data_IF_419483706284
#
_entry.id   IF_419483706284
#
_cell.length_a   1.000
_cell.length_b   1.000
_cell.length_c   1.000
_cell.angle_alpha   90.00
_cell.angle_beta   90.00
_cell.angle_gamma   90.00
#
_symmetry.space_group_name_H-M   'P 1'
#
loop_
_entity.id
_entity.type
_entity.pdbx_description
1 polymer ?
#
# COMPACT_ATOMS: atom_id res chain seq x y z
N UNK A 1 -19.79 5.19 34.55
CA UNK A 1 -19.96 5.03 33.17
C UNK A 1 -19.06 3.90 32.97
N UNK A 2 -19.61 2.17 33.15
CA UNK A 2 -18.80 1.21 33.14
C UNK A 2 -17.88 1.39 31.21
N UNK A 3 -17.05 1.37 31.37
CA UNK A 3 -16.29 0.68 29.54
C UNK A 3 -16.47 0.30 29.36
N UNK A 4 -17.29 -0.10 28.31
CA UNK A 4 -17.41 -1.69 27.92
C UNK A 4 -16.12 -1.73 27.30
N UNK A 5 -15.00 -3.04 27.72
CA UNK A 5 -14.24 -3.43 27.54
C UNK A 5 -13.95 -3.84 26.12
N UNK A 6 -12.85 -3.37 25.58
CA UNK A 6 -12.69 -3.38 24.15
C UNK A 6 -12.17 -5.23 23.92
N UNK A 7 -13.33 -5.43 23.05
CA UNK A 7 -13.17 -7.52 22.76
C UNK A 7 -11.66 -7.48 22.23
N UNK A 8 -10.74 -8.76 22.72
CA UNK A 8 -9.77 -8.41 22.24
C UNK A 8 -9.69 -9.61 20.81
N UNK A 9 -8.64 -9.04 19.91
CA UNK A 9 -8.31 -9.75 18.67
C UNK A 9 -8.52 -11.23 18.38
N UNK A 10 -7.46 -11.72 19.09
CA UNK A 10 -7.92 -13.45 19.01
C UNK A 10 -9.19 -13.57 19.99
N UNK A 11 -10.06 -13.09 20.59
CA UNK A 11 -11.21 -13.86 21.63
C UNK A 11 -12.25 -13.76 20.74
N UNK A 12 -13.17 -14.71 20.75
CA UNK A 12 -14.27 -15.08 20.27
C UNK A 12 -15.12 -13.57 19.81
N UNK A 13 -15.56 -13.90 18.69
CA UNK A 13 -16.43 -12.39 18.08
C UNK A 13 -17.70 -12.03 19.31
N UNK A 14 -17.71 -11.17 19.56
CA UNK A 14 -19.56 -11.01 20.40
C UNK A 14 -20.58 -10.72 19.80
N UNK A 15 -20.37 -11.33 17.99
CA UNK A 15 -21.28 -10.96 16.98
C UNK A 15 -22.31 -12.88 17.43
N UNK A 16 -21.71 -13.63 17.89
CA UNK A 16 -21.95 -15.16 18.48
C UNK A 16 -21.51 -15.61 17.24
N UNK A 17 -20.72 -15.29 16.00
CA UNK A 17 -20.31 -16.29 14.86
C UNK A 17 -19.16 -17.71 15.49
N UNK A 18 -18.65 -17.52 16.98
CA UNK A 18 -17.52 -18.58 16.83
C UNK A 18 -16.35 -18.39 16.88
N UNK A 19 -15.93 -17.10 16.00
CA UNK A 19 -14.52 -16.68 14.80
C UNK A 19 -13.94 -16.16 16.09
N UNK A 20 -12.60 -15.74 15.96
CA UNK A 20 -11.61 -14.84 16.27
C UNK A 20 -12.63 -13.63 16.01
N UNK A 21 -12.24 -12.15 16.50
CA UNK A 21 -12.63 -11.22 16.63
C UNK A 21 -12.00 -10.64 15.36
N UNK A 22 -10.84 -10.86 15.35
CA UNK A 22 -9.89 -10.22 13.96
C UNK A 22 -10.54 -10.55 12.66
N UNK A 23 -11.04 -11.74 12.35
CA UNK A 23 -11.41 -12.48 11.34
C UNK A 23 -13.40 -12.16 10.84
N UNK A 24 -13.74 -11.55 12.11
CA UNK A 24 -14.92 -10.86 12.13
C UNK A 24 -15.32 -9.46 11.87
N UNK A 25 -15.92 -8.99 13.24
CA UNK A 25 -16.37 -7.86 13.49
C UNK A 25 -15.58 -6.50 13.12
N UNK A 26 -13.88 -7.09 13.46
CA UNK A 26 -13.05 -5.96 13.33
C UNK A 26 -12.52 -4.80 12.86
N UNK A 27 -13.91 -5.20 11.18
CA UNK A 27 -13.71 -4.28 10.13
C UNK A 27 -15.05 -3.19 10.11
N UNK A 28 -16.14 -3.92 11.07
CA UNK A 28 -17.38 -3.26 11.18
C UNK A 28 -16.88 -2.01 11.69
N UNK A 29 -16.73 -1.63 12.62
CA UNK A 29 -16.13 -0.24 13.65
C UNK A 29 -15.24 0.46 12.39
N UNK A 30 -15.55 1.55 11.64
CA UNK A 30 -14.22 1.97 11.24
C UNK A 30 -13.41 2.83 12.11
N UNK A 31 -12.47 2.56 11.55
CA UNK A 31 -10.74 3.61 12.36
C UNK A 31 -11.64 4.60 12.00
N UNK A 32 -10.73 5.34 13.77
CA UNK A 32 -10.84 7.10 13.72
C UNK A 32 -10.13 7.50 12.64
N UNK A 33 -10.26 8.27 11.54
CA UNK A 33 -9.51 9.67 10.75
C UNK A 33 -9.88 10.59 10.98
N UNK A 34 -8.62 11.76 10.92
CA UNK A 34 -9.22 12.49 11.01
C UNK A 34 -8.18 13.40 10.30
N UNK A 35 -8.47 14.36 8.82
CA UNK A 35 -7.63 14.72 8.12
C UNK A 35 -7.27 16.21 8.57
N UNK A 36 -5.78 16.47 9.01
CA UNK A 36 -5.71 17.93 9.16
C UNK A 36 -5.79 18.65 8.26
N UNK A 37 -6.52 19.93 7.88
CA UNK A 37 -7.26 20.78 7.08
C UNK A 37 -6.25 22.14 7.11
N UNK A 38 -6.51 22.48 7.95
CA UNK A 38 -5.78 23.87 8.63
C UNK A 38 -5.40 24.15 10.11
N UNK A 39 -4.17 24.61 10.29
CA UNK A 39 -3.88 25.34 11.93
C UNK A 39 -3.75 26.73 11.53
N UNK A 40 -4.50 27.40 12.70
CA UNK A 40 -3.94 29.03 12.67
C UNK A 40 -2.78 29.10 13.24
N UNK A 41 -1.95 29.72 12.75
CA UNK A 41 -0.41 30.24 13.04
C UNK A 41 -0.30 30.97 13.77
N UNK A 42 -1.39 31.87 14.19
CA UNK A 42 -1.18 32.43 15.43
C UNK A 42 -2.49 31.96 17.10
N UNK A 43 -2.91 31.47 16.91
CA UNK A 43 -3.38 31.02 17.67
C UNK A 43 -3.38 29.37 18.05
N UNK A 44 -2.97 28.54 16.90
CA UNK A 44 -2.63 27.08 16.84
C UNK A 44 -3.85 26.24 17.10
N UNK A 45 -5.01 27.07 16.88
CA UNK A 45 -6.18 26.20 16.78
C UNK A 45 -6.17 25.52 15.18
N UNK A 46 -6.43 24.04 15.23
CA UNK A 46 -6.90 23.08 14.35
C UNK A 46 -7.93 22.55 13.71
N UNK A 47 -8.10 22.62 12.35
CA UNK A 47 -9.55 22.55 11.47
C UNK A 47 -8.92 20.96 11.23
N UNK A 48 -9.70 19.75 11.46
CA UNK A 48 -9.63 18.73 11.32
C UNK A 48 -11.28 17.80 10.75
N UNK A 49 -11.05 16.85 8.94
CA UNK A 49 -12.22 16.79 8.83
C UNK A 49 -12.37 15.32 9.32
N UNK A 50 -13.40 15.12 10.25
CA UNK A 50 -13.94 13.44 10.52
C UNK A 50 -14.14 12.70 9.09
N UNK A 51 -12.99 11.81 8.75
CA UNK A 51 -13.43 10.59 7.64
C UNK A 51 -13.79 9.40 8.09
N UNK A 52 -14.02 9.64 9.38
CA UNK A 52 -14.29 7.75 9.74
C UNK A 52 -15.51 7.22 9.55
N UNK A 53 -16.57 7.68 8.86
CA UNK A 53 -17.81 7.50 8.49
C UNK A 53 -17.44 7.51 6.47
N UNK A 54 -16.32 8.11 6.24
CA UNK A 54 -15.86 8.25 4.62
C UNK A 54 -16.01 6.70 3.97
N UNK A 55 -16.87 6.12 2.64
CA UNK A 55 -16.95 5.39 2.20
C UNK A 55 -14.97 5.14 1.48
N UNK A 56 -14.43 5.51 1.66
CA UNK A 56 -12.67 5.34 1.38
C UNK A 56 -12.28 4.59 2.41
N UNK A 57 -12.79 5.13 3.88
CA UNK A 57 -12.17 4.65 4.93
C UNK A 57 -13.36 2.68 5.16
N UNK A 58 -14.02 2.91 4.98
CA UNK A 58 -15.42 1.84 4.90
C UNK A 58 -14.26 0.78 4.33
N UNK A 59 -13.96 1.01 2.77
CA UNK A 59 -13.49 0.58 2.21
C UNK A 59 -12.34 -0.46 2.12
N UNK A 60 -11.18 0.68 2.88
CA UNK A 60 -10.27 0.38 3.42
C UNK A 60 -10.31 -1.02 4.73
N UNK A 61 -11.20 -0.79 5.46
CA UNK A 61 -11.39 -1.47 6.58
C UNK A 61 -11.94 -3.10 6.13
N UNK A 62 -13.09 -3.23 4.67
CA UNK A 62 -13.69 -4.34 4.55
C UNK A 62 -12.19 -5.55 4.37
N UNK A 63 -11.43 -5.22 3.99
CA UNK A 63 -10.32 -6.60 3.38
C UNK A 63 -9.34 -7.01 4.68
N UNK A 64 -9.67 -6.14 6.16
CA UNK A 64 -8.90 -6.51 7.07
C UNK A 64 -8.97 -8.00 7.39
N UNK A 65 -10.08 -8.72 7.72
CA UNK A 65 -10.26 -9.79 8.24
C UNK A 65 -9.13 -10.52 7.18
N UNK A 66 -9.25 -10.48 5.85
CA UNK A 66 -8.17 -10.92 5.00
C UNK A 66 -7.06 -10.83 4.88
N UNK A 67 -6.78 -9.74 5.40
CA UNK A 67 -4.84 -9.16 5.67
C UNK A 67 -4.40 -9.19 6.87
N UNK A 68 -5.72 -9.65 8.16
CA UNK A 68 -5.36 -10.84 8.97
C UNK A 68 -5.11 -12.11 8.63
N UNK A 69 -5.83 -12.85 8.17
CA UNK A 69 -5.41 -14.26 7.79
C UNK A 69 -4.54 -14.10 6.99
N UNK A 70 -3.73 -13.53 6.11
CA UNK A 70 -2.35 -13.41 5.45
C UNK A 70 -1.78 -13.21 6.13
N UNK A 71 -1.47 -12.45 6.99
CA UNK A 71 -0.43 -12.38 8.44
C UNK A 71 -0.39 -13.14 9.21
N UNK A 72 -1.32 -14.11 9.70
CA UNK A 72 -1.45 -15.21 10.10
C UNK A 72 -0.52 -16.27 9.89
N UNK A 73 -0.87 -16.40 8.62
CA UNK A 73 -0.04 -17.30 7.72
C UNK A 73 1.12 -17.07 7.13
N UNK A 74 1.53 -15.83 7.42
CA UNK A 74 3.24 -15.58 6.72
C UNK A 74 3.47 -14.97 5.38
N UNK A 75 1.99 -14.57 5.19
CA UNK A 75 2.19 -14.26 3.68
C UNK A 75 1.38 -12.46 3.70
N UNK A 76 1.97 -11.97 2.97
CA UNK A 76 0.95 -10.53 2.39
C UNK A 76 -0.45 -10.89 1.57
N UNK A 77 -1.37 -9.86 1.50
CA UNK A 77 -2.19 -9.80 0.81
C UNK A 77 -1.87 -8.80 -0.41
N UNK A 78 -1.57 -9.66 -1.46
CA UNK A 78 -0.97 -8.61 -2.67
C UNK A 78 -2.78 -8.21 -3.59
N UNK A 79 -3.24 -7.22 -3.47
CA UNK A 79 -4.83 -6.81 -3.81
C UNK A 79 -4.54 -6.39 -4.90
N UNK A 80 -3.15 -6.00 -5.80
CA UNK A 80 -2.98 -6.32 -7.17
C UNK A 80 -3.07 -7.19 -8.26
N UNK A 81 -3.22 -8.44 -7.01
CA UNK A 81 -3.42 -9.65 -7.98
C UNK A 81 -4.58 -10.28 -7.53
N UNK A 82 -5.78 -9.61 -6.77
CA UNK A 82 -7.20 -10.18 -6.55
C UNK A 82 -8.03 -8.92 -7.19
N UNK A 83 -9.39 -9.69 -7.68
CA UNK A 83 -10.13 -8.89 -8.25
C UNK A 83 -11.19 -9.20 -7.04
N UNK A 84 -12.35 -7.71 -7.06
CA UNK A 84 -12.75 -7.63 -5.67
C UNK A 84 -14.11 -8.98 -5.74
N UNK A 85 -14.49 -9.24 -6.67
CA UNK A 85 -14.99 -10.69 -6.58
C UNK A 85 -14.46 -11.67 -5.91
N UNK A 86 -13.05 -12.23 -6.25
CA UNK A 86 -12.35 -12.84 -5.80
C UNK A 86 -12.46 -12.72 -4.35
N UNK A 87 -11.91 -11.26 -3.92
CA UNK A 87 -11.74 -10.74 -2.83
C UNK A 87 -13.45 -11.67 -1.95
N UNK A 88 -14.47 -11.10 -1.80
CA UNK A 88 -15.55 -11.27 -1.45
C UNK A 88 -15.56 -13.17 -1.82
N UNK A 89 -15.39 -13.59 -2.37
CA UNK A 89 -15.17 -15.30 -1.89
C UNK A 89 -14.43 -16.28 -1.03
N UNK A 90 -13.46 -15.34 -1.11
CA UNK A 90 -12.23 -15.32 -0.22
C UNK A 90 -12.66 -15.03 1.34
N UNK A 91 -13.59 -13.60 1.75
CA UNK A 91 -13.78 -13.70 2.84
C UNK A 91 -15.52 -14.63 3.04
N UNK A 92 -16.05 -14.81 2.21
CA UNK A 92 -17.14 -16.12 2.48
C UNK A 92 -16.16 -17.33 2.90
N UNK A 93 -15.20 -17.61 2.32
CA UNK A 93 -14.31 -18.87 2.80
C UNK A 93 -14.00 -18.71 4.51
N UNK A 94 -13.06 -17.34 4.68
CA UNK A 94 -13.03 -17.06 6.11
C UNK A 94 -14.12 -17.10 6.62
N UNK A 95 -15.11 -16.47 6.55
CA UNK A 95 -16.58 -16.79 7.56
C UNK A 95 -17.23 -18.20 7.45
N UNK A 96 -16.62 -18.59 6.51
CA UNK A 96 -17.35 -20.48 6.71
C UNK A 96 -15.67 -21.68 7.60
N UNK A 97 -14.62 -20.46 7.92
CA UNK A 97 -13.57 -21.02 8.29
C UNK A 97 -13.22 -22.18 7.52
N UNK A 98 -13.08 -22.32 6.27
CA UNK A 98 -12.58 -23.15 5.20
C UNK A 98 -11.26 -22.13 4.49
N UNK A 99 -11.19 -21.20 4.36
CA UNK A 99 -9.94 -20.37 3.56
C UNK A 99 -9.03 -20.48 4.05
N UNK A 100 -7.72 -21.42 3.24
CA UNK A 100 -6.46 -21.90 3.35
C UNK A 100 -5.47 -20.58 2.43
N UNK A 101 -3.77 -20.85 3.12
CA UNK A 101 -3.28 -20.02 1.89
C UNK A 101 -3.24 -20.10 0.98
N UNK A 102 -3.50 -21.80 0.30
CA UNK A 102 -4.22 -22.36 -0.70
C UNK A 102 -4.77 -21.60 -1.65
N UNK A 103 -5.50 -21.26 -1.22
CA UNK A 103 -6.96 -20.43 -2.26
C UNK A 103 -6.32 -19.17 -2.00
N UNK A 104 -5.35 -18.55 -1.74
CA UNK A 104 -5.09 -17.20 -2.33
C UNK A 104 -4.09 -17.16 -3.08
N UNK A 105 -3.08 -18.67 -3.04
CA UNK A 105 -2.12 -18.84 -4.28
C UNK A 105 -2.56 -18.93 -5.37
N UNK A 106 -3.75 -19.90 -5.95
CA UNK A 106 -4.07 -20.50 -6.74
C UNK A 106 -5.33 -19.11 -7.57
N UNK A 107 -5.86 -18.11 -6.31
CA UNK A 107 -6.02 -16.82 -7.32
C UNK A 107 -5.14 -16.06 -7.58
N UNK A 108 -4.26 -15.74 -7.31
CA UNK A 108 -2.77 -15.13 -8.07
C UNK A 108 -2.59 -15.92 -8.96
N UNK A 109 -2.39 -17.04 -9.12
CA UNK A 109 -1.63 -17.64 -9.80
C UNK A 109 -2.81 -17.99 -11.30
N UNK A 110 -4.15 -17.72 -10.68
CA UNK A 110 -5.42 -17.38 -12.04
C UNK A 110 -4.87 -15.93 -12.86
N UNK A 111 -4.56 -14.97 -11.71
CA UNK A 111 -4.37 -13.55 -12.66
C UNK A 111 -3.33 -13.13 -13.47
N UNK A 112 -2.44 -13.85 -12.23
CA UNK A 112 -0.41 -13.28 -12.33
C UNK A 112 -0.26 -14.00 -13.76
N UNK A 113 -0.79 -14.36 -14.96
CA UNK A 113 -0.42 -14.65 -16.34
C UNK A 113 0.86 -13.90 -16.46
N UNK A 114 1.94 -14.39 -17.38
CA UNK A 114 3.19 -13.97 -17.69
C UNK A 114 3.10 -13.20 -18.76
N UNK A 115 2.06 -13.20 -19.94
CA UNK A 115 2.07 -11.79 -20.30
C UNK A 115 1.48 -10.31 -19.96
N UNK A 116 0.51 -10.45 -19.08
CA UNK A 116 0.37 -9.26 -18.07
C UNK A 116 0.93 -8.93 -17.12
N UNK A 117 1.80 -9.66 -16.76
CA UNK A 117 2.71 -9.59 -15.73
C UNK A 117 3.94 -8.77 -15.96
N UNK A 118 4.33 -9.30 -17.59
CA UNK A 118 5.72 -9.01 -18.12
C UNK A 118 5.24 -7.75 -18.54
N UNK A 119 4.05 -7.69 -19.14
CA UNK A 119 3.60 -6.02 -19.75
C UNK A 119 3.43 -5.27 -18.48
N UNK A 120 3.27 -5.46 -17.31
CA UNK A 120 3.34 -4.36 -16.56
C UNK A 120 4.38 -4.39 -15.85
N UNK A 121 5.46 -5.29 -15.92
CA UNK A 121 6.79 -4.95 -15.35
C UNK A 121 7.50 -4.10 -15.97
N UNK A 122 7.25 -4.28 -17.96
CA UNK A 122 7.52 -3.29 -18.81
C UNK A 122 7.33 -2.22 -18.63
N UNK A 123 5.68 -1.33 -18.00
CA UNK A 123 5.23 -0.19 -17.63
C UNK A 123 6.22 0.26 -16.25
N UNK A 124 6.48 -0.88 -15.39
CA UNK A 124 6.92 -0.19 -13.85
C UNK A 124 8.31 0.59 -14.15
N UNK A 125 9.14 -0.76 -15.33
CA UNK A 125 10.47 0.13 -16.09
C UNK A 125 10.67 1.31 -16.38
N UNK A 126 9.84 1.87 -17.44
CA UNK A 126 9.21 2.66 -18.20
C UNK A 126 8.76 3.95 -17.15
N UNK A 127 8.29 3.99 -16.12
CA UNK A 127 7.08 5.01 -15.55
C UNK A 127 8.50 5.66 -14.39
N UNK A 128 9.33 4.19 -14.05
CA UNK A 128 10.20 4.23 -12.86
C UNK A 128 11.95 4.11 -12.76
N UNK A 129 12.08 5.38 -11.90
CA UNK A 129 13.62 4.73 -12.42
C UNK A 129 14.77 3.94 -11.62
N UNK A 130 13.70 3.43 -10.67
CA UNK A 130 14.05 2.39 -9.70
C UNK A 130 14.19 1.22 -9.85
N UNK A 131 13.04 1.28 -10.87
CA UNK A 131 12.92 -0.17 -11.71
C UNK A 131 13.60 -0.48 -13.09
N UNK A 132 14.29 0.96 -13.62
CA UNK A 132 14.71 0.94 -14.80
C UNK A 132 15.63 0.50 -14.59
N UNK A 133 16.53 1.15 -13.80
CA UNK A 133 18.42 0.69 -13.60
C UNK A 133 18.13 -1.17 -13.35
N UNK A 134 17.13 -1.82 -12.76
CA UNK A 134 17.36 -3.41 -13.06
C UNK A 134 16.53 -4.05 -14.12
N UNK A 135 16.18 -3.35 -15.25
CA UNK A 135 14.99 -4.27 -15.76
C UNK A 135 15.76 -5.24 -16.67
N UNK A 136 16.86 -5.42 -17.14
CA UNK A 136 17.12 -6.97 -17.46
C UNK A 136 17.16 -7.50 -16.47
N UNK A 137 17.22 -7.47 -15.24
CA UNK A 137 17.56 -8.59 -14.22
C UNK A 137 16.07 -8.62 -14.13
N UNK A 138 15.42 -7.91 -13.86
CA UNK A 138 13.93 -8.66 -13.71
C UNK A 138 12.95 -8.95 -14.67
N UNK A 139 13.19 -8.64 -15.51
CA UNK A 139 13.24 -9.15 -16.67
C UNK A 139 13.33 -10.81 -17.01
N UNK A 140 14.67 -11.25 -16.76
CA UNK A 140 15.42 -12.35 -16.46
C UNK A 140 14.47 -13.54 -15.44
N UNK A 141 15.06 -12.62 -14.14
CA UNK A 141 14.02 -13.39 -13.15
C UNK A 141 12.46 -13.71 -13.28
N UNK A 142 11.74 -12.60 -13.52
CA UNK A 142 10.82 -13.40 -14.05
C UNK A 142 10.06 -13.91 -14.78
N UNK A 143 11.06 -13.86 -16.33
CA UNK A 143 10.80 -15.12 -17.34
C UNK A 143 11.44 -16.67 -16.56
N UNK A 144 12.10 -16.63 -15.51
CA UNK A 144 13.07 -17.36 -14.70
C UNK A 144 12.05 -17.95 -13.92
N UNK A 145 11.04 -17.08 -13.48
CA UNK A 145 9.47 -17.58 -12.60
C UNK A 145 8.83 -18.48 -13.54
N UNK A 146 8.21 -18.40 -14.52
CA UNK A 146 7.51 -18.81 -15.54
C UNK A 146 8.09 -19.99 -15.97
N UNK A 147 9.46 -19.87 -16.46
CA UNK A 147 9.78 -20.83 -17.30
C UNK A 147 10.32 -22.16 -15.94
N UNK A 148 9.22 -22.09 -14.77
CA UNK A 148 9.67 -22.55 -13.83
C UNK A 148 10.90 -23.13 -12.19
N UNK A 149 12.06 -22.29 -13.00
CA UNK A 149 13.64 -22.16 -12.57
C UNK A 149 13.51 -21.70 -11.11
N UNK A 150 12.39 -21.52 -10.54
CA UNK A 150 13.01 -21.62 -9.15
C UNK A 150 13.91 -20.96 -7.64
N UNK A 151 15.02 -22.05 -8.70
CA UNK A 151 16.13 -22.14 -7.91
C UNK A 151 16.75 -20.62 -8.05
N UNK A 152 16.64 -19.92 -9.73
CA UNK A 152 17.24 -19.12 -10.11
C UNK A 152 16.59 -17.92 -9.82
N UNK A 153 15.18 -17.94 -9.89
CA UNK A 153 14.19 -16.74 -9.99
C UNK A 153 14.02 -16.17 -8.12
N UNK A 154 13.93 -17.09 -7.31
CA UNK A 154 13.76 -17.32 -5.84
C UNK A 154 15.07 -16.43 -5.08
N UNK A 155 16.58 -16.59 -5.67
CA UNK A 155 17.58 -15.52 -4.97
C UNK A 155 17.70 -14.26 -5.90
N UNK A 156 17.69 -14.55 -7.43
CA UNK A 156 17.66 -12.90 -7.93
C UNK A 156 16.49 -12.23 -7.67
N UNK A 157 15.30 -12.81 -7.15
CA UNK A 157 14.44 -11.94 -6.80
C UNK A 157 14.41 -11.28 -5.38
N UNK A 158 15.13 -12.17 -4.27
CA UNK A 158 15.45 -11.44 -3.13
C UNK A 158 16.08 -10.06 -3.35
N UNK A 159 17.27 -10.57 -3.91
CA UNK A 159 18.54 -9.33 -3.95
C UNK A 159 17.73 -8.36 -4.90
N UNK A 160 16.54 -8.50 -6.06
CA UNK A 160 16.38 -6.89 -6.56
C UNK A 160 14.94 -6.60 -5.81
N UNK A 161 14.10 -6.99 -5.12
CA UNK A 161 13.20 -6.58 -3.85
C UNK A 161 14.25 -5.69 -2.95
N UNK A 162 15.53 -6.84 -2.46
CA UNK A 162 16.54 -5.71 -1.50
C UNK A 162 16.83 -4.40 -2.34
N UNK A 163 16.87 -4.79 -3.35
CA UNK A 163 17.80 -3.02 -3.72
C UNK A 163 17.04 -2.17 -4.23
N UNK A 164 15.47 -2.48 -4.67
CA UNK A 164 14.25 -1.56 -4.66
C UNK A 164 13.66 -0.78 -3.23
N UNK A 165 13.64 -1.70 -2.44
CA UNK A 165 13.19 -1.79 -0.80
C UNK A 165 14.44 -0.43 -0.54
N UNK A 166 15.89 -0.73 -0.95
CA UNK A 166 16.96 0.66 -0.52
C UNK A 166 16.84 1.56 -1.21
N UNK A 167 16.60 1.74 -2.43
CA UNK A 167 16.52 3.10 -3.28
C UNK A 167 14.96 4.02 -3.04
N UNK A 168 13.80 3.04 -2.31
CA UNK A 168 12.75 3.65 -1.86
C UNK A 168 12.63 4.31 -0.30
N UNK A 169 13.84 3.66 -0.09
CA UNK A 169 13.74 4.34 1.83
C UNK A 169 14.98 5.31 1.99
N UNK A 170 16.06 5.05 0.55
CA UNK A 170 17.49 6.07 0.25
C UNK A 170 18.22 5.30 1.57
N UNK A 171 18.17 3.83 1.58
CA UNK A 171 19.25 3.17 2.68
C UNK A 171 20.51 3.18 1.98
N UNK A 172 21.87 3.16 2.64
CA UNK A 172 22.94 2.97 2.03
C UNK A 172 23.19 1.26 2.41
N UNK A 173 24.50 1.37 1.54
CA UNK A 173 25.02 -0.12 1.81
C UNK A 173 25.02 -0.68 2.88
N UNK A 174 26.03 0.41 3.94
CA UNK A 174 25.73 -0.31 5.06
C UNK A 174 24.38 -0.72 6.26
N UNK A 175 23.75 0.29 5.53
CA UNK A 175 22.56 0.12 6.70
C UNK A 175 21.46 -1.57 6.56
N UNK A 176 20.93 -1.58 7.84
CA UNK A 176 20.06 -2.87 7.81
C UNK A 176 19.07 -2.79 6.95
N UNK A 177 18.64 -3.89 6.38
CA UNK A 177 16.93 -3.46 5.65
C UNK A 177 16.04 -3.36 6.71
N UNK A 178 15.55 -2.21 6.81
CA UNK A 178 14.22 -1.62 7.26
C UNK A 178 12.96 -2.22 6.95
N UNK A 179 11.66 -2.08 7.35
CA UNK A 179 10.48 -1.41 6.01
C UNK A 179 10.57 0.14 5.63
N UNK A 180 10.62 0.14 4.29
CA UNK A 180 11.07 1.84 3.44
C UNK A 180 9.95 1.98 3.48
N UNK A 181 8.80 1.60 2.84
CA UNK A 181 6.97 2.56 2.02
C UNK A 181 6.97 2.97 3.77
N UNK A 182 6.72 4.29 2.99
CA UNK A 182 6.20 5.62 3.64
C UNK A 182 5.36 5.15 4.57
N UNK A 183 4.26 5.06 5.67
CA UNK A 183 3.27 5.10 6.18
C UNK A 183 2.61 6.54 6.25
N UNK A 184 3.22 7.41 6.40
CA UNK A 184 2.37 9.01 7.12
C UNK A 184 1.95 9.91 5.60
N UNK A 185 2.32 9.32 4.54
CA UNK A 185 1.92 10.61 3.50
C UNK A 185 0.33 10.03 3.20
N UNK A 186 -0.05 9.16 3.05
CA UNK A 186 -1.04 8.54 2.62
C UNK A 186 -2.16 9.13 3.08
N UNK A 187 -2.96 9.56 4.24
CA UNK A 187 -3.79 10.15 4.70
C UNK A 187 -4.05 11.31 4.23
N UNK A 188 -3.19 12.21 3.90
CA UNK A 188 -3.44 13.34 3.21
C UNK A 188 -3.36 13.63 1.64
N UNK A 189 -3.16 12.02 1.36
CA UNK A 189 -3.82 12.07 -0.04
C UNK A 189 -4.91 11.37 -0.28
N UNK A 190 -5.61 11.35 0.80
CA UNK A 190 -6.75 10.18 0.89
C UNK A 190 -6.76 8.76 0.90
N UNK A 191 -5.56 8.19 0.61
CA UNK A 191 -5.50 7.38 0.19
C UNK A 191 -5.10 5.84 1.57
N UNK A 192 -6.40 5.45 1.96
CA UNK A 192 -6.44 4.85 3.51
C UNK A 192 -6.04 3.31 3.52
N UNK A 193 -6.43 2.62 1.98
CA UNK A 193 -6.36 1.71 1.67
C UNK A 193 -4.83 1.21 1.74
N UNK A 194 -4.17 2.03 0.97
CA UNK A 194 -2.77 2.54 1.22
C UNK A 194 -1.70 2.92 1.89
N UNK A 195 -2.35 3.48 3.03
CA UNK A 195 -1.67 3.40 4.28
C UNK A 195 -1.69 2.13 5.17
N UNK A 196 -3.15 1.21 5.17
CA UNK A 196 -3.11 0.33 6.05
C UNK A 196 -2.31 -0.87 5.17
N UNK A 197 -2.86 -0.91 3.70
CA UNK A 197 -1.39 -1.90 3.06
C UNK A 197 0.43 -1.39 3.12
N UNK A 198 0.35 -0.37 3.32
CA UNK A 198 1.92 0.10 3.58
C UNK A 198 2.62 -0.18 4.81
N UNK A 199 1.35 -0.42 5.94
CA UNK A 199 1.82 -0.66 6.98
C UNK A 199 1.49 -1.69 7.32
N UNK A 200 1.16 -2.91 6.14
CA UNK A 200 0.87 -4.67 7.01
C UNK A 200 2.38 -5.32 5.89
N UNK A 201 2.35 -4.37 4.76
CA UNK A 201 3.71 -4.77 3.57
C UNK A 201 4.77 -4.64 4.70
N UNK A 202 5.13 -3.13 4.77
CA UNK A 202 6.24 -2.89 6.13
C UNK A 202 6.54 -4.43 7.00
N UNK A 203 5.07 -4.64 7.52
CA UNK A 203 5.16 -5.97 8.43
C UNK A 203 6.01 -7.24 7.93
N UNK A 204 5.36 -7.13 6.55
CA UNK A 204 5.54 -8.48 6.03
C UNK A 204 7.23 -8.88 5.28
N UNK A 205 7.81 -7.16 4.90
CA UNK A 205 8.89 -7.28 4.51
C UNK A 205 10.00 -7.46 5.82
N UNK A 206 9.36 -7.00 7.05
CA UNK A 206 10.31 -7.14 7.90
C UNK A 206 10.23 -8.66 8.40
N UNK A 207 9.67 -9.62 8.49
CA UNK A 207 10.12 -11.32 8.81
C UNK A 207 10.74 -11.31 7.81
N UNK A 208 10.47 -11.09 6.67
CA UNK A 208 10.80 -11.78 5.50
C UNK A 208 12.26 -11.39 5.30
N UNK A 209 12.47 -10.43 5.71
CA UNK A 209 14.71 -9.94 5.69
C UNK A 209 14.73 -10.13 7.54
N UNK A 210 14.22 -10.83 8.59
CA UNK A 210 14.66 -10.68 10.20
C UNK A 210 15.83 -11.31 9.53
N UNK A 211 16.62 -10.90 10.62
CA UNK A 211 18.18 -11.16 10.74
C UNK A 211 18.26 -12.79 10.98
N UNK A 212 17.46 -12.84 12.44
CA UNK A 212 17.93 -14.32 13.23
C UNK A 212 16.67 -14.89 13.29
N UNK A 213 15.51 -15.15 12.19
CA UNK A 213 14.17 -15.56 11.95
C UNK A 213 14.48 -17.62 12.42
N UNK A 214 13.23 -18.02 12.36
CA UNK A 214 12.82 -19.49 12.38
C UNK A 214 13.67 -19.72 11.25
N UNK A 215 14.69 -20.70 11.28
CA UNK A 215 15.10 -21.39 9.80
C UNK A 215 14.03 -21.98 8.60
N UNK A 216 13.03 -22.26 9.75
CA UNK A 216 12.13 -23.77 8.64
C UNK A 216 11.22 -22.71 7.91
N UNK A 217 11.11 -20.60 8.45
CA UNK A 217 10.60 -20.22 7.91
C UNK A 217 10.91 -19.58 6.42
N UNK A 218 10.53 -19.04 5.62
CA UNK A 218 10.90 -18.34 4.69
C UNK A 218 11.36 -17.39 4.32
N UNK A 219 12.65 -17.19 4.28
CA UNK A 219 13.36 -15.66 5.03
C UNK A 219 15.10 -15.68 4.14
N UNK A 220 14.76 -14.17 3.85
CA UNK A 220 15.94 -13.76 2.54
C UNK A 220 17.69 -14.56 2.91
N UNK A 221 17.80 -14.47 4.52
CA UNK A 221 18.58 -14.96 4.89
C UNK A 221 19.38 -16.50 4.88
N UNK A 222 18.37 -17.41 5.14
CA UNK A 222 19.13 -19.06 4.88
C UNK A 222 18.84 -19.33 3.42
N UNK A 223 18.23 -18.34 2.59
CA UNK A 223 18.12 -18.48 0.90
C UNK A 223 19.86 -17.91 0.18
N UNK A 224 19.90 -17.00 0.69
CA UNK A 224 20.73 -15.96 -0.10
C UNK A 224 22.45 -16.66 0.35
N UNK A 225 22.54 -17.04 1.70
CA UNK A 225 23.69 -17.50 2.59
C UNK A 225 23.93 -18.99 2.24
N UNK A 226 22.88 -19.73 1.85
CA UNK A 226 22.40 -21.77 1.37
C UNK A 226 22.29 -22.28 2.52
N UNK A 227 22.49 -21.84 3.44
CA UNK A 227 22.02 -22.68 4.52
C UNK A 227 20.27 -23.52 4.36
N UNK A 228 19.67 -22.99 3.92
CA UNK A 228 18.32 -23.51 3.07
C UNK A 228 18.46 -23.70 1.71
N UNK A 229 18.09 -25.26 1.24
CA UNK A 229 18.78 -25.36 -0.10
C UNK A 229 17.41 -26.13 -0.55
N UNK A 230 16.29 -26.20 0.27
CA UNK A 230 14.88 -26.31 -0.09
C UNK A 230 13.88 -25.60 -0.49
N UNK A 231 14.56 -23.93 -1.26
CA UNK A 231 13.72 -23.34 -1.11
C UNK A 231 12.91 -22.47 -2.41
N UNK A 232 13.17 -23.81 -3.23
CA UNK A 232 12.69 -23.52 -4.86
C UNK A 232 10.99 -24.18 -5.11
N UNK A 233 9.93 -23.16 -4.84
CA UNK A 233 8.92 -23.21 -4.58
C UNK A 233 8.02 -22.29 -5.68
N UNK A 234 7.08 -22.65 -6.79
CA UNK A 234 6.45 -21.49 -7.12
C UNK A 234 5.61 -20.65 -6.30
N UNK A 235 5.17 -21.03 -5.23
CA UNK A 235 4.96 -20.34 -3.90
C UNK A 235 5.76 -19.29 -3.58
N UNK A 236 6.94 -19.73 -3.52
CA UNK A 236 7.82 -18.29 -2.72
C UNK A 236 8.58 -17.51 -3.83
N UNK A 237 8.33 -18.23 -5.20
CA UNK A 237 8.85 -17.21 -6.42
C UNK A 237 7.87 -16.12 -6.60
N UNK A 238 6.14 -16.58 -6.72
CA UNK A 238 5.38 -15.54 -7.14
C UNK A 238 5.10 -14.86 -5.67
N UNK A 239 5.53 -15.08 -4.53
CA UNK A 239 5.27 -14.31 -3.31
C UNK A 239 6.56 -12.79 -3.41
N UNK A 240 7.51 -13.10 -4.20
CA UNK A 240 8.23 -12.13 -4.18
C UNK A 240 8.18 -11.60 -5.48
N UNK A 241 8.03 -12.40 -6.36
CA UNK A 241 7.61 -11.57 -7.77
C UNK A 241 6.83 -10.22 -7.40
N UNK A 242 5.07 -10.78 -6.96
CA UNK A 242 4.45 -9.71 -6.52
C UNK A 242 4.84 -8.82 -5.49
N UNK A 243 5.33 -8.79 -4.50
CA UNK A 243 6.37 -7.89 -3.37
C UNK A 243 7.11 -6.78 -4.17
N UNK A 244 7.60 -7.78 -5.36
CA UNK A 244 8.44 -6.41 -6.08
C UNK A 244 7.27 -5.28 -6.69
N UNK A 245 6.49 -5.95 -7.59
CA UNK A 245 5.36 -5.39 -8.08
C UNK A 245 4.80 -4.33 -7.22
N UNK A 246 4.54 -4.75 -5.86
CA UNK A 246 3.48 -3.74 -4.94
C UNK A 246 4.75 -2.55 -4.48
N UNK A 247 6.10 -2.98 -4.67
CA UNK A 247 6.78 -1.80 -4.51
C UNK A 247 6.25 -0.33 -5.68
N UNK A 248 6.14 -0.95 -6.88
CA UNK A 248 5.40 -0.51 -8.02
C UNK A 248 4.45 0.44 -7.67
N UNK A 249 3.23 -0.32 -7.50
CA UNK A 249 1.99 0.30 -7.03
C UNK A 249 2.41 1.43 -5.85
N UNK A 250 3.14 1.31 -4.93
CA UNK A 250 3.75 2.41 -4.15
C UNK A 250 3.92 3.67 -4.26
N UNK A 251 4.83 3.76 -5.21
CA UNK A 251 5.62 4.15 -6.15
C UNK A 251 4.47 5.05 -6.94
N UNK A 252 3.87 4.24 -7.70
CA UNK A 252 2.72 4.80 -8.21
C UNK A 252 2.01 5.65 -7.75
N UNK A 253 1.53 5.47 -6.79
CA UNK A 253 0.24 6.77 -5.98
C UNK A 253 0.91 7.50 -5.10
N UNK A 254 2.50 7.32 -5.00
CA UNK A 254 3.18 8.29 -4.42
C UNK A 254 3.26 9.54 -5.52
N UNK A 255 4.08 9.07 -6.55
CA UNK A 255 4.36 10.44 -7.76
C UNK A 255 2.52 10.95 -8.57
N UNK A 256 1.93 9.74 -8.27
CA UNK A 256 0.79 10.12 -9.40
C UNK A 256 -0.74 11.20 -8.21
N UNK A 257 -0.72 11.04 -7.12
CA UNK A 257 -1.43 11.58 -5.79
C UNK A 257 -0.99 12.75 -5.35
N UNK A 258 -1.45 13.56 -5.37
CA UNK A 258 -1.34 14.55 -4.72
C UNK A 258 -1.67 14.95 -3.28
N UNK A 259 -0.96 15.84 -2.18
CA UNK A 259 -1.49 15.54 -0.70
C UNK A 259 -2.52 16.81 -1.26
N UNK A 260 -3.71 16.78 -0.81
CA UNK A 260 -4.85 17.35 -0.53
C UNK A 260 -4.32 18.60 0.58
N UNK A 261 -4.10 18.08 1.40
CA UNK A 261 -3.89 19.04 2.51
C UNK A 261 -3.25 20.21 2.34
N UNK A 262 -2.68 20.87 0.92
CA UNK A 262 -1.53 21.27 0.95
C UNK A 262 -2.37 22.66 -0.13
N UNK A 263 -4.00 22.30 -0.25
CA UNK A 263 -4.64 23.37 -1.33
C UNK A 263 -5.63 24.04 -0.29
N UNK A 264 -5.34 24.10 1.22
CA UNK A 264 -6.11 24.80 2.32
C UNK A 264 -5.00 25.47 3.14
N UNK A 265 -3.41 24.95 2.86
CA UNK A 265 -2.54 25.78 3.23
C UNK A 265 -2.77 27.71 2.78
N UNK A 266 -3.52 28.68 3.06
CA UNK A 266 -3.51 29.69 2.93
C UNK A 266 -2.10 30.38 3.11
N UNK A 267 -1.91 30.74 1.67
CA UNK A 267 -0.29 31.54 1.94
C UNK A 267 -0.61 32.76 2.26
N UNK A 268 -0.40 33.10 3.45
CA UNK A 268 -0.02 34.94 3.85
C UNK A 268 0.72 35.08 2.64
N UNK A 269 -0.16 35.68 1.84
CA UNK A 269 0.59 36.96 0.40
C UNK A 269 0.45 37.53 1.77
N UNK A 270 1.81 38.30 2.13
CA UNK A 270 2.37 39.47 2.60
C UNK A 270 1.78 40.44 2.04
N UNK A 271 1.20 41.22 2.94
CA UNK A 271 0.06 42.12 2.45
C UNK A 271 1.60 43.89 2.36
N UNK A 272 2.40 43.44 1.42
CA UNK A 272 2.88 44.78 0.97
C UNK A 272 2.28 45.60 0.11
N UNK A 273 1.34 45.89 0.76
CA UNK A 273 0.34 47.63 0.25
C UNK A 273 1.19 48.65 0.38
N UNK A 274 2.15 49.32 0.00
CA UNK A 274 2.43 50.43 -0.52
C UNK A 274 2.22 51.09 -1.85
N UNK A 275 0.47 51.07 -1.73
CA UNK A 275 -0.48 51.90 -2.96
C UNK A 275 0.05 53.32 -2.74
N UNK A 276 0.64 53.98 -3.39
CA UNK A 276 0.68 55.17 -3.83
C UNK A 276 -0.33 55.47 -4.95
N UNK A 277 -1.53 56.27 -4.39
CA UNK A 277 -2.72 56.20 -4.67
C UNK A 277 -2.45 57.60 -6.18
N UNK A 278 -2.25 57.31 -6.69
CA UNK A 278 -2.51 58.20 -8.47
C UNK A 278 -3.47 57.98 -9.05
N UNK A 279 -4.85 58.83 -8.66
CA UNK A 279 -5.93 58.38 -10.01
C UNK A 279 -6.01 58.78 -11.16
N UNK A 280 -6.00 58.57 -12.12
CA UNK A 280 -6.18 59.24 -13.83
C UNK A 280 -7.49 58.90 -13.74
N UNK A 281 -8.26 59.73 -14.63
CA UNK A 281 -9.73 59.88 -14.74
C UNK A 281 -10.74 58.84 -15.60
N UNK A 282 -11.95 57.94 -15.53
CA UNK A 282 -12.29 57.39 -16.52
C UNK A 282 -12.53 58.07 -18.10
N UNK A 283 -12.30 56.75 -18.71
CA UNK A 283 -12.44 56.69 -20.29
C UNK A 283 -13.72 55.50 -20.42
N UNK A 284 -15.04 56.40 -20.98
CA UNK A 284 -16.15 55.60 -20.71
C UNK A 284 -16.62 54.74 -22.12
N UNK A 285 -16.39 53.27 -21.96
CA UNK A 285 -16.72 52.82 -23.28
C UNK A 285 -17.85 52.07 -23.30
N UNK A 286 -18.89 52.55 -24.26
CA UNK A 286 -20.21 52.05 -24.48
C UNK A 286 -20.47 50.38 -24.67
N UNK A 287 -21.52 49.89 -23.88
CA UNK A 287 -21.93 48.87 -24.33
C UNK A 287 -22.66 48.58 -25.26
N UNK A 288 -22.33 47.58 -26.61
CA UNK A 288 -23.06 47.80 -27.38
C UNK A 288 -24.28 46.38 -27.47
N UNK A 289 -25.28 46.10 -27.81
CA UNK A 289 -26.47 45.73 -27.68
C UNK A 289 -26.30 44.06 -28.35
N UNK A 290 -26.57 42.97 -27.44
CA UNK A 290 -27.08 41.97 -27.77
C UNK A 290 -28.25 42.45 -28.70
N UNK A 291 -28.15 41.29 -29.82
CA UNK A 291 -29.56 41.20 -30.48
C UNK A 291 -30.38 40.05 -30.23
N UNK A 292 -31.56 39.50 -29.37
CA UNK A 292 -32.36 38.85 -29.70
C UNK A 292 -33.61 39.01 -30.16
N UNK A 293 -34.50 38.24 -31.31
CA UNK A 293 -35.60 38.67 -31.79
C UNK A 293 -36.84 39.31 -31.07
#
# INVERSE_FOLDING_TARGET
MGGKTKTGRNEPCPCGSGQKYKYCCIGITPRERHLPIWEDSTTGEKLSLNMTDDILNWAAQAEIPLKNFCKDNDFYFFGLAITVGQCQKLDEKLKEGTLTKQMFLDTYKENCKQEPIMGLLEVSCQELEIFNKRKQILVDAFEAHYAGKYTLSIPTLFTQLEGLLRDVGNLQNKDSIKPTIQTNIWENKLLFSVKDDSENYNGFIHKLFEGNGNPDRFNRNPVLHGFKIDYYSEEHSLILLLAILEIRLFKWWDNKTKDYTKRFKVTKKGKDTTTDTKLSPATNTRLAQEPKF
#
